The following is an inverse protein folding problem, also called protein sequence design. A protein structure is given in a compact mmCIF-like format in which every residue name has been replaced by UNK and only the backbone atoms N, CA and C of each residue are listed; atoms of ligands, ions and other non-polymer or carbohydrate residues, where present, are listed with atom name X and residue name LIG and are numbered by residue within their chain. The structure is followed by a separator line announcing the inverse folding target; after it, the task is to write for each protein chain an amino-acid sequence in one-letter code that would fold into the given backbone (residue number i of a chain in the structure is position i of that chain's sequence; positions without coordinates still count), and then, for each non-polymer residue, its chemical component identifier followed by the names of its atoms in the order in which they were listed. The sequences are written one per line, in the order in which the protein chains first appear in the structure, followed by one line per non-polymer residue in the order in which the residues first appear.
data_IF_135815078406
#
_entry.id   IF_135815078406
#
_cell.length_a   1.000
_cell.length_b   1.000
_cell.length_c   1.000
_cell.angle_alpha   90.00
_cell.angle_beta   90.00
_cell.angle_gamma   90.00
#
_symmetry.space_group_name_H-M   'P 1'
#
loop_
_entity.id
_entity.type
_entity.pdbx_description
1 polymer ?
#
# COMPACT_ATOMS: atom_id res chain seq x y z
N UNK A 1 16.85 35.98 -55.37
CA UNK A 1 17.29 34.69 -55.09
C UNK A 1 17.87 34.55 -53.97
N UNK A 2 16.92 33.63 -52.89
CA UNK A 2 17.76 32.69 -51.95
C UNK A 2 17.81 33.15 -50.94
N UNK A 3 17.18 33.29 -49.82
CA UNK A 3 17.43 32.67 -48.33
C UNK A 3 18.50 32.85 -47.87
N UNK A 4 17.95 33.05 -46.37
CA UNK A 4 18.00 31.88 -45.39
C UNK A 4 16.85 32.90 -44.31
N UNK A 5 15.93 32.53 -43.78
CA UNK A 5 15.02 32.89 -42.85
C UNK A 5 15.43 32.44 -41.18
N UNK A 6 16.12 32.47 -40.52
CA UNK A 6 16.60 31.39 -39.43
C UNK A 6 15.03 31.89 -38.64
N UNK A 7 14.87 30.34 -38.17
CA UNK A 7 13.38 30.01 -37.19
C UNK A 7 13.84 29.36 -36.13
N UNK A 8 14.18 30.48 -35.07
CA UNK A 8 14.80 30.04 -33.65
C UNK A 8 13.44 28.76 -33.42
N UNK A 9 13.58 27.65 -33.26
CA UNK A 9 12.67 26.63 -31.88
C UNK A 9 12.92 26.64 -31.25
N UNK A 10 11.85 27.48 -30.21
CA UNK A 10 12.48 27.67 -28.30
C UNK A 10 11.30 26.06 -28.07
N UNK A 11 12.56 25.26 -28.01
CA UNK A 11 12.10 24.12 -27.52
C UNK A 11 11.58 24.24 -25.71
N UNK A 12 10.42 24.61 -25.28
CA UNK A 12 10.49 24.51 -24.51
C UNK A 12 10.55 23.00 -23.22
N UNK A 13 11.43 23.40 -22.62
CA UNK A 13 11.26 21.59 -22.16
C UNK A 13 10.43 22.29 -20.93
N UNK A 14 9.02 21.75 -21.05
CA UNK A 14 8.01 21.75 -19.80
C UNK A 14 9.08 20.69 -18.80
N UNK A 15 9.84 20.87 -18.12
CA UNK A 15 9.87 20.19 -17.10
C UNK A 15 8.78 19.71 -15.83
N UNK A 16 8.39 18.46 -16.28
CA UNK A 16 7.62 17.87 -15.20
C UNK A 16 8.09 18.14 -13.57
N UNK A 17 7.85 19.35 -12.99
CA UNK A 17 7.88 19.26 -11.47
C UNK A 17 7.15 18.43 -11.10
N UNK A 18 7.90 17.05 -10.48
CA UNK A 18 6.78 16.59 -9.34
C UNK A 18 6.59 17.38 -8.01
N UNK A 19 5.50 17.39 -7.88
CA UNK A 19 5.09 18.03 -7.21
C UNK A 19 4.95 17.37 -5.54
N UNK A 20 5.96 17.45 -5.22
CA UNK A 20 6.70 17.21 -3.68
C UNK A 20 5.66 17.60 -2.92
N UNK A 21 4.22 16.74 -2.92
CA UNK A 21 3.00 16.99 -1.76
C UNK A 21 4.24 17.16 -0.45
N UNK A 22 3.83 18.16 0.29
CA UNK A 22 4.69 18.23 1.69
C UNK A 22 4.13 16.89 2.39
N UNK A 23 4.98 16.20 3.05
CA UNK A 23 4.83 15.23 4.07
C UNK A 23 3.74 15.94 4.81
N UNK A 24 2.42 14.85 5.39
CA UNK A 24 1.94 15.47 6.62
C UNK A 24 2.93 15.60 7.57
N UNK A 25 3.19 16.53 8.75
CA UNK A 25 3.89 16.34 9.68
C UNK A 25 3.48 15.42 10.83
N UNK A 26 2.17 15.30 10.77
CA UNK A 26 1.87 14.44 11.50
C UNK A 26 2.37 12.50 11.46
N UNK A 27 2.60 11.97 9.94
CA UNK A 27 2.91 10.71 9.95
C UNK A 27 4.41 10.92 9.39
N UNK A 28 5.42 11.25 9.41
CA UNK A 28 6.57 11.81 9.00
C UNK A 28 7.08 10.39 8.27
N UNK A 29 7.26 9.21 8.64
CA UNK A 29 7.13 7.92 8.12
C UNK A 29 6.32 7.76 6.68
N UNK A 30 5.56 8.30 6.90
CA UNK A 30 4.56 7.46 5.33
C UNK A 30 5.29 7.72 3.85
N UNK A 31 5.38 6.78 3.19
CA UNK A 31 6.03 6.98 1.83
C UNK A 31 5.53 7.29 0.66
N UNK A 32 4.04 7.20 0.86
CA UNK A 32 3.33 7.69 -0.48
C UNK A 32 2.96 8.52 -0.86
N UNK A 33 2.38 8.68 -1.87
CA UNK A 33 1.97 10.20 -2.47
C UNK A 33 1.07 10.30 -1.62
N UNK A 34 -0.25 9.70 -2.03
CA UNK A 34 -1.64 9.63 -1.13
C UNK A 34 -1.03 10.15 0.15
N UNK A 35 -1.98 11.41 0.58
CA UNK A 35 -1.94 11.19 2.11
C UNK A 35 -2.50 10.22 3.07
N UNK A 36 -2.00 9.81 3.98
CA UNK A 36 -2.09 8.57 4.63
C UNK A 36 -4.06 9.12 5.58
N UNK A 37 -4.56 7.66 5.07
CA UNK A 37 -6.11 8.13 6.42
C UNK A 37 -6.10 6.36 6.49
N UNK A 38 -5.46 6.92 8.36
CA UNK A 38 -5.58 5.74 8.96
C UNK A 38 -6.63 4.96 9.08
N UNK A 39 -7.67 5.06 9.40
CA UNK A 39 -9.11 4.52 9.47
C UNK A 39 -10.31 4.53 8.30
N UNK A 40 -10.65 3.67 8.11
CA UNK A 40 -11.79 3.50 7.25
C UNK A 40 -13.16 4.19 7.91
N UNK A 41 -13.69 5.05 6.91
CA UNK A 41 -15.11 5.25 7.98
C UNK A 41 -16.27 4.16 7.46
N UNK A 42 -16.67 3.02 8.26
CA UNK A 42 -18.34 2.59 8.41
C UNK A 42 -18.66 3.32 7.50
N UNK A 43 -19.32 4.44 7.64
CA UNK A 43 -20.16 4.69 6.78
C UNK A 43 -20.11 5.41 5.82
N UNK A 44 -18.84 5.63 5.53
CA UNK A 44 -18.33 5.87 3.71
C UNK A 44 -18.39 4.59 2.86
N UNK A 45 -18.32 3.23 3.80
CA UNK A 45 -18.48 1.86 2.70
C UNK A 45 -19.79 1.55 2.85
N UNK A 46 -20.44 1.80 3.76
CA UNK A 46 -21.98 1.15 4.41
C UNK A 46 -23.03 1.64 4.34
N UNK A 47 -24.13 1.30 3.48
CA UNK A 47 -25.12 2.05 2.84
C UNK A 47 -26.56 1.46 3.60
N UNK A 48 -26.20 0.05 4.00
CA UNK A 48 -27.10 -1.08 4.33
C UNK A 48 -27.81 -0.72 5.83
N UNK A 49 -28.38 -1.69 6.75
CA UNK A 49 -29.14 -1.88 8.02
C UNK A 49 -27.52 -1.50 8.85
N UNK A 50 -28.58 -0.93 10.05
CA UNK A 50 -27.10 -0.84 10.92
C UNK A 50 -26.65 -2.26 11.53
N UNK A 51 -24.88 -2.02 11.51
CA UNK A 51 -24.37 -3.65 12.31
C UNK A 51 -24.37 -3.83 13.56
N UNK A 52 -24.81 -3.22 14.26
CA UNK A 52 -24.57 -3.45 15.93
C UNK A 52 -24.62 -4.81 16.51
N UNK A 53 -25.11 -5.05 15.59
CA UNK A 53 -26.02 -6.67 16.52
C UNK A 53 -25.29 -8.00 15.51
N UNK A 54 -24.21 -7.16 14.47
CA UNK A 54 -23.37 -8.30 13.39
C UNK A 54 -21.89 -8.26 13.51
N UNK A 55 -21.82 -7.34 14.54
CA UNK A 55 -20.62 -6.65 14.69
C UNK A 55 -19.56 -7.74 16.20
N UNK A 56 -19.15 -8.79 15.95
CA UNK A 56 -18.44 -9.76 16.40
C UNK A 56 -19.46 -10.88 15.96
N UNK A 57 -20.83 -11.23 15.79
CA UNK A 57 -21.56 -12.33 15.89
C UNK A 57 -21.47 -13.33 14.30
N UNK A 58 -20.59 -12.73 13.62
CA UNK A 58 -20.34 -13.15 12.37
C UNK A 58 -19.21 -14.09 12.53
N UNK A 59 -18.46 -14.12 13.46
CA UNK A 59 -17.22 -15.21 14.35
C UNK A 59 -17.89 -16.65 14.54
N UNK A 60 -19.37 -16.48 15.34
CA UNK A 60 -19.78 -17.66 15.69
C UNK A 60 -20.87 -18.25 14.50
N UNK A 61 -21.15 -17.43 13.86
CA UNK A 61 -21.91 -18.67 12.45
C UNK A 61 -20.46 -18.70 11.42
N UNK A 62 -20.24 -20.58 11.57
CA UNK A 62 -19.54 -20.95 11.13
C UNK A 62 -19.72 -20.62 9.34
N UNK A 63 -20.48 -20.45 8.60
CA UNK A 63 -20.92 -20.17 7.84
C UNK A 63 -19.80 -19.34 6.81
N UNK A 64 -20.29 -18.09 7.99
CA UNK A 64 -20.27 -16.82 7.39
C UNK A 64 -18.31 -16.68 7.59
N UNK A 65 -18.04 -17.11 9.13
CA UNK A 65 -16.60 -17.69 9.00
C UNK A 65 -15.90 -17.64 8.40
N UNK A 66 -16.31 -19.04 7.60
CA UNK A 66 -15.15 -19.71 6.99
C UNK A 66 -15.24 -18.91 5.43
N UNK A 67 -16.50 -18.27 4.70
CA UNK A 67 -16.05 -17.40 3.79
C UNK A 67 -15.51 -15.94 3.83
N UNK A 68 -15.32 -15.42 4.77
CA UNK A 68 -14.45 -14.34 5.05
C UNK A 68 -12.88 -14.20 4.75
N UNK A 69 -11.80 -15.21 5.17
CA UNK A 69 -10.82 -15.33 4.62
C UNK A 69 -10.66 -15.27 3.29
N UNK A 70 -11.74 -15.97 2.16
CA UNK A 70 -11.41 -16.75 1.13
C UNK A 70 -12.03 -15.17 0.56
N UNK A 71 -12.89 -14.53 0.84
CA UNK A 71 -13.65 -13.38 0.62
C UNK A 71 -12.67 -11.92 0.22
N UNK A 72 -11.78 -11.86 1.65
CA UNK A 72 -10.95 -10.92 1.70
C UNK A 72 -9.11 -11.18 0.90
N UNK A 73 -9.41 -12.23 0.72
CA UNK A 73 -8.09 -13.07 -0.14
C UNK A 73 -7.92 -12.24 -1.57
N UNK A 74 -6.78 -11.39 -1.63
CA UNK A 74 -6.49 -11.34 -3.06
C UNK A 74 -6.29 -11.67 -4.15
N UNK A 75 -5.99 -13.17 -3.44
CA UNK A 75 -5.54 -14.63 -4.78
C UNK A 75 -7.10 -14.90 -5.27
N UNK A 76 -8.38 -14.48 -4.22
CA UNK A 76 -9.45 -15.02 -4.71
C UNK A 76 -9.90 -13.95 -5.73
N UNK A 77 -9.96 -14.14 -6.86
CA UNK A 77 -10.39 -12.92 -8.26
C UNK A 77 -11.55 -12.15 -7.98
N UNK A 78 -11.92 -11.09 -8.14
CA UNK A 78 -12.69 -9.86 -7.63
C UNK A 78 -14.10 -10.72 -7.68
N UNK A 79 -14.34 -10.84 -9.32
CA UNK A 79 -15.27 -11.55 -10.03
C UNK A 79 -16.05 -12.91 -9.20
N UNK A 80 -14.87 -14.13 -8.50
CA UNK A 80 -15.43 -15.26 -8.33
C UNK A 80 -15.68 -14.68 -6.78
N UNK A 81 -15.51 -13.77 -6.07
CA UNK A 81 -15.88 -13.47 -4.63
C UNK A 81 -17.08 -13.19 -4.48
N UNK A 82 -17.43 -11.73 -5.67
CA UNK A 82 -18.96 -11.13 -5.68
C UNK A 82 -19.65 -12.83 -6.28
N UNK A 83 -19.48 -13.45 -6.90
CA UNK A 83 -20.22 -14.48 -6.70
C UNK A 83 -20.94 -15.69 -6.23
N UNK A 84 -19.56 -15.74 -5.23
CA UNK A 84 -19.84 -16.47 -3.77
C UNK A 84 -20.61 -15.17 -3.17
N UNK A 85 -20.72 -14.54 -2.88
CA UNK A 85 -21.84 -13.70 -2.11
C UNK A 85 -22.88 -14.11 -2.69
N UNK A 86 -23.44 -13.82 -3.88
CA UNK A 86 -24.43 -13.57 -4.57
C UNK A 86 -25.10 -15.39 -3.96
N UNK A 87 -24.21 -16.10 -4.39
CA UNK A 87 -24.57 -17.81 -3.88
C UNK A 87 -24.83 -18.19 -2.59
N UNK A 88 -24.33 -17.46 -2.01
CA UNK A 88 -24.35 -17.75 -0.66
C UNK A 88 -26.07 -16.67 0.33
N UNK A 89 -26.12 -15.59 -0.15
CA UNK A 89 -26.98 -15.33 0.16
C UNK A 89 -28.71 -15.22 -0.68
N UNK A 90 -28.43 -16.47 -2.02
CA UNK A 90 -29.53 -16.69 -2.47
C UNK A 90 -29.92 -18.13 -1.89
N UNK A 91 -28.94 -18.30 -0.87
CA UNK A 91 -29.58 -19.87 -0.51
C UNK A 91 -30.46 -19.64 0.95
N UNK A 92 -30.98 -18.61 0.86
CA UNK A 92 -32.06 -18.02 1.86
C UNK A 92 -32.19 -16.80 2.36
N UNK A 93 -34.11 -16.69 1.65
CA UNK A 93 -34.60 -15.49 1.56
C UNK A 93 -35.12 -14.79 2.64
N UNK A 94 -35.14 -15.61 3.49
CA UNK A 94 -35.65 -15.73 4.89
C UNK A 94 -34.27 -14.82 5.88
N UNK A 95 -33.59 -15.15 5.86
CA UNK A 95 -32.22 -14.89 6.90
C UNK A 95 -31.21 -14.17 5.59
N UNK A 96 -31.48 -13.33 4.30
CA UNK A 96 -30.91 -12.82 2.98
C UNK A 96 -30.05 -11.21 4.13
N UNK A 97 -30.66 -10.80 4.54
CA UNK A 97 -30.45 -9.43 5.46
C UNK A 97 -29.64 -9.40 6.37
N UNK A 98 -29.63 -10.44 7.53
CA UNK A 98 -28.95 -11.10 8.79
C UNK A 98 -27.53 -11.53 8.34
N UNK A 99 -27.72 -12.57 7.21
CA UNK A 99 -26.14 -13.18 6.28
C UNK A 99 -25.59 -11.66 6.03
N UNK A 100 -26.14 -11.24 4.94
CA UNK A 100 -25.62 -9.72 4.52
C UNK A 100 -24.79 -9.16 5.22
N UNK A 101 -25.42 -9.05 6.54
CA UNK A 101 -24.86 -7.68 7.70
C UNK A 101 -23.87 -8.32 8.20
N UNK A 102 -23.61 -9.64 8.56
CA UNK A 102 -22.64 -10.87 9.14
C UNK A 102 -21.33 -10.70 8.26
N UNK A 103 -21.62 -10.86 6.95
CA UNK A 103 -20.79 -10.84 5.71
C UNK A 103 -19.95 -9.72 5.70
N UNK A 104 -20.75 -8.53 5.88
CA UNK A 104 -20.23 -7.52 5.71
C UNK A 104 -19.38 -6.56 6.65
N UNK A 105 -19.86 -6.89 7.74
CA UNK A 105 -19.24 -6.69 9.06
C UNK A 105 -17.69 -7.47 9.06
N UNK A 106 -18.20 -8.56 9.06
CA UNK A 106 -16.23 -9.53 8.97
C UNK A 106 -15.90 -9.07 7.61
N UNK A 107 -16.36 -8.29 6.83
CA UNK A 107 -15.50 -8.24 5.52
C UNK A 107 -14.64 -6.98 5.94
N UNK A 108 -15.26 -5.89 6.29
CA UNK A 108 -15.31 -4.59 7.16
C UNK A 108 -14.11 -5.31 7.81
N UNK A 109 -14.36 -5.83 9.15
CA UNK A 109 -13.31 -6.16 10.19
C UNK A 109 -11.83 -6.40 9.69
N UNK A 110 -11.95 -7.86 8.43
CA UNK A 110 -10.94 -8.31 7.95
C UNK A 110 -10.06 -7.63 7.61
N UNK A 111 -10.58 -6.76 5.98
CA UNK A 111 -10.15 -5.79 5.51
C UNK A 111 -9.55 -4.59 6.08
N UNK A 112 -10.25 -3.79 6.82
CA UNK A 112 -9.42 -2.67 7.23
C UNK A 112 -8.11 -3.15 8.41
N UNK A 113 -8.02 -4.22 9.20
CA UNK A 113 -7.19 -5.03 10.06
C UNK A 113 -5.84 -5.23 8.88
N UNK A 114 -6.10 -5.87 7.71
CA UNK A 114 -5.02 -6.04 6.69
C UNK A 114 -4.64 -4.80 6.39
N UNK A 115 -4.99 -3.88 6.01
CA UNK A 115 -5.33 -2.57 5.47
C UNK A 115 -4.09 -1.29 6.43
N UNK A 116 -4.60 -1.74 7.96
CA UNK A 116 -3.65 -1.26 8.72
C UNK A 116 -2.41 -1.67 9.25
N UNK A 117 -2.81 -3.04 9.09
CA UNK A 117 -1.41 -3.78 9.10
C UNK A 117 0.07 -3.36 7.99
N UNK A 118 -0.45 -3.61 6.61
CA UNK A 118 0.06 -2.89 5.40
C UNK A 118 0.83 -1.35 5.37
N UNK A 119 -0.59 -0.94 6.27
CA UNK A 119 0.29 0.96 6.13
C UNK A 119 1.27 0.72 7.57
N UNK A 120 1.01 -0.27 8.57
CA UNK A 120 2.03 0.18 9.35
C UNK A 120 3.48 -0.36 9.20
N UNK A 121 3.11 -1.10 7.67
CA UNK A 121 4.73 -2.02 7.66
C UNK A 121 4.81 -1.34 6.61
N UNK A 122 4.11 -0.52 5.69
CA UNK A 122 4.99 0.77 4.71
C UNK A 122 5.98 1.93 5.46
N UNK A 123 5.46 2.22 6.90
CA UNK A 123 6.41 3.07 7.64
C UNK A 123 7.49 2.78 8.66
N UNK A 124 7.40 0.76 8.83
CA UNK A 124 8.19 0.35 9.55
C UNK A 124 9.54 0.47 8.21
N UNK A 125 9.28 0.12 7.12
CA UNK A 125 9.92 0.31 5.86
C UNK A 125 10.86 1.64 5.89
N UNK A 126 10.06 2.71 5.32
CA UNK A 126 10.24 3.87 5.81
C UNK A 126 11.65 4.52 6.50
N UNK A 127 11.49 3.77 8.01
CA UNK A 127 12.53 3.97 8.69
C UNK A 127 13.68 3.23 8.67
N UNK A 128 13.82 2.08 7.88
CA UNK A 128 14.64 0.96 7.56
C UNK A 128 15.18 1.91 6.34
N UNK A 129 14.49 2.68 5.43
CA UNK A 129 14.83 3.19 4.41
C UNK A 129 15.89 4.39 4.95
N UNK A 130 15.37 4.97 6.21
CA UNK A 130 16.17 6.13 6.51
C UNK A 130 17.81 6.01 7.52
N UNK A 131 17.34 4.56 8.56
CA UNK A 131 18.39 4.14 8.58
C UNK A 131 19.58 3.87 8.05
N UNK A 132 18.95 2.55 6.38
CA UNK A 132 19.90 2.04 5.98
C UNK A 132 20.86 3.50 4.85
N UNK A 133 19.79 4.75 4.58
CA UNK A 133 20.74 5.80 3.74
C UNK A 133 21.81 6.59 4.81
N UNK A 134 21.70 6.97 6.18
CA UNK A 134 22.64 7.45 7.07
C UNK A 134 23.68 6.48 6.86
N UNK A 135 23.83 5.24 7.24
CA UNK A 135 24.70 4.10 7.21
C UNK A 135 25.47 4.37 5.56
N UNK A 136 24.92 4.02 4.58
CA UNK A 136 25.45 4.79 3.27
C UNK A 136 26.23 5.69 3.36
N UNK A 137 25.57 6.75 4.02
CA UNK A 137 26.23 8.45 4.54
C UNK A 137 27.48 8.10 4.97
N UNK A 138 27.54 7.90 6.04
CA UNK A 138 28.19 7.36 6.74
C UNK A 138 29.37 6.82 6.39
N UNK A 139 29.49 5.31 5.73
CA UNK A 139 30.21 4.29 5.10
C UNK A 139 31.08 4.91 4.09
N UNK A 140 30.37 6.02 3.02
CA UNK A 140 31.49 6.83 2.07
C UNK A 140 32.00 7.68 2.75
N UNK A 141 31.64 8.54 3.74
CA UNK A 141 32.58 9.22 4.35
C UNK A 141 33.65 8.33 4.87
N UNK A 142 33.79 7.34 5.44
CA UNK A 142 34.52 6.33 6.21
C UNK A 142 35.44 6.05 5.27
N UNK A 143 35.20 5.71 3.86
CA UNK A 143 35.78 5.01 2.80
C UNK A 143 36.37 6.36 2.16
N UNK A 144 36.24 7.79 2.08
CA UNK A 144 36.79 9.29 2.03
C UNK A 144 38.18 9.00 2.88
N UNK A 145 37.50 8.85 4.15
CA UNK A 145 39.00 9.08 5.27
C UNK A 145 39.72 8.05 5.00
N UNK A 146 39.58 6.70 4.88
CA UNK A 146 40.48 6.00 4.45
C UNK A 146 41.51 6.34 2.88
N UNK A 147 40.79 6.90 1.96
CA UNK A 147 41.42 7.40 0.84
C UNK A 147 42.19 8.40 0.52
N UNK A 148 41.66 9.40 1.58
CA UNK A 148 43.04 10.48 1.81
C UNK A 148 43.79 10.05 3.53
N UNK A 149 43.78 9.34 3.64
CA UNK A 149 45.26 8.81 4.42
C UNK A 149 46.56 8.89 3.77
N UNK A 150 47.54 9.08 4.66
CA UNK A 150 48.94 9.51 4.11
C UNK A 150 49.46 7.83 3.95
N UNK A 151 49.04 7.11 4.87
CA UNK A 151 49.50 5.32 4.33
C UNK A 151 48.30 4.80 4.30
N UNK A 152 48.15 4.46 2.83
CA UNK A 152 46.63 4.01 2.57
C UNK A 152 46.98 2.47 2.88
N UNK A 153 45.45 2.16 3.17
CA UNK A 153 45.44 0.66 3.62
C UNK A 153 44.46 0.07 2.27
N UNK A 154 45.06 -0.41 1.01
CA UNK A 154 44.18 -0.53 0.12
C UNK A 154 43.46 -1.79 0.20
N UNK A 155 43.84 -2.94 1.48
CA UNK A 155 42.71 -4.32 1.72
C UNK A 155 41.49 -3.45 2.28
N UNK A 156 41.79 -2.67 3.26
CA UNK A 156 40.40 -2.16 3.66
C UNK A 156 39.52 -1.22 2.41
N UNK A 157 40.10 -0.30 1.89
CA UNK A 157 39.88 0.50 1.03
C UNK A 157 38.58 -0.31 -0.02
N UNK A 158 39.44 -1.68 -0.08
CA UNK A 158 38.39 -2.41 -1.32
C UNK A 158 37.45 -2.87 -0.38
N UNK A 159 37.71 -3.34 0.31
CA UNK A 159 36.52 -3.76 1.38
C UNK A 159 35.44 -2.69 1.66
N UNK A 160 35.92 -1.95 2.50
CA UNK A 160 34.50 -1.48 2.24
C UNK A 160 33.93 -0.28 1.27
N UNK A 161 34.94 -0.42 0.12
CA UNK A 161 34.26 -0.30 -1.46
C UNK A 161 33.38 -0.83 -1.98
N UNK A 162 33.53 -2.10 -1.52
CA UNK A 162 32.98 -3.65 -1.83
C UNK A 162 31.60 -3.48 -1.36
N UNK A 163 31.65 -3.18 -0.11
CA UNK A 163 30.66 -2.93 0.64
C UNK A 163 29.34 -2.02 0.69
N UNK A 164 29.79 -0.83 -0.21
CA UNK A 164 29.12 0.42 0.48
C UNK A 164 28.49 0.21 -1.22
N UNK A 165 28.62 -0.84 -2.26
CA UNK A 165 28.59 -0.89 -3.63
C UNK A 165 27.13 -1.69 -3.11
N UNK A 166 27.26 -2.34 -2.34
CA UNK A 166 26.12 -3.31 -2.67
C UNK A 166 24.78 -2.88 -1.71
N UNK A 167 25.46 -2.23 -0.37
CA UNK A 167 24.39 -1.71 0.69
C UNK A 167 23.78 -0.07 -0.30
N UNK A 168 24.38 0.28 -1.29
CA UNK A 168 23.62 1.69 -2.06
C UNK A 168 23.04 0.57 -2.97
N UNK A 169 23.41 -0.50 -3.73
CA UNK A 169 22.73 -1.33 -4.66
C UNK A 169 20.92 -1.62 -3.97
N UNK A 170 21.36 -2.38 -2.83
CA UNK A 170 20.35 -2.55 -2.04
C UNK A 170 19.17 -1.72 -1.61
N UNK A 171 19.75 -0.55 -1.04
CA UNK A 171 18.94 0.66 -0.65
C UNK A 171 17.94 1.06 -2.21
N UNK A 172 18.65 1.42 -3.03
CA UNK A 172 17.96 1.85 -4.55
C UNK A 172 16.93 0.66 -4.88
N UNK A 173 17.40 -0.76 -4.46
CA UNK A 173 16.01 -1.17 -5.03
C UNK A 173 14.81 -1.47 -4.36
N UNK A 174 15.45 -1.52 -2.89
CA UNK A 174 14.41 -1.04 -1.65
C UNK A 174 13.53 0.05 -1.96
N UNK A 175 14.24 1.29 -2.19
CA UNK A 175 13.44 2.24 -2.56
C UNK A 175 12.66 2.15 -4.08
N UNK A 176 13.09 1.82 -4.82
CA UNK A 176 12.26 1.27 -6.46
C UNK A 176 11.15 0.52 -5.67
N UNK A 177 11.16 -0.14 -4.66
CA UNK A 177 9.81 -1.10 -4.66
C UNK A 177 8.95 -0.63 -4.02
N UNK A 178 9.18 0.28 -2.91
CA UNK A 178 8.04 0.82 -1.79
C UNK A 178 6.96 1.34 -3.11
N UNK A 179 7.46 2.47 -3.74
CA UNK A 179 6.16 2.78 -4.62
C UNK A 179 5.26 2.00 -5.07
N UNK A 180 5.65 0.53 -5.56
CA UNK A 180 4.32 -0.61 -5.60
C UNK A 180 3.66 -0.67 -4.58
N UNK A 181 4.12 -1.08 -3.20
CA UNK A 181 3.78 -1.44 -2.21
C UNK A 181 2.65 0.13 -1.61
N UNK A 182 2.73 1.04 -2.23
CA UNK A 182 1.55 1.91 -2.34
C UNK A 182 0.26 2.11 -2.50
N UNK A 183 0.25 0.60 -3.51
CA UNK A 183 -1.10 0.83 -4.04
C UNK A 183 -2.12 -0.63 -3.29
N UNK A 184 -1.15 -1.43 -2.41
CA UNK A 184 -1.58 -2.50 -2.00
C UNK A 184 -2.87 -1.81 -0.83
N UNK A 185 -2.68 -0.63 -0.29
CA UNK A 185 -4.01 -0.07 0.80
C UNK A 185 -5.17 -0.06 -0.23
N UNK A 186 -4.89 1.03 -1.66
CA UNK A 186 -5.54 1.34 -2.31
C UNK A 186 -6.68 -0.11 -2.68
N UNK A 187 -6.19 -1.69 -3.13
CA UNK A 187 -6.34 -2.40 -3.84
C UNK A 187 -7.38 -3.14 -2.46
N UNK A 188 -7.03 -3.16 -1.27
CA UNK A 188 -7.71 -3.67 -0.47
C UNK A 188 -8.92 -2.88 -0.18
N UNK A 189 -8.88 -1.46 -0.22
CA UNK A 189 -10.02 -0.17 0.12
C UNK A 189 -10.72 -1.10 -1.18
N UNK A 190 -10.62 -0.95 -2.43
CA UNK A 190 -11.23 -1.64 -3.96
C UNK A 190 -12.22 -2.36 -3.44
N UNK A 191 -11.41 -3.44 -2.53
CA UNK A 191 -12.09 -4.78 -2.88
C UNK A 191 -13.45 -4.82 -1.70
N UNK A 192 -12.89 -3.98 -0.30
CA UNK A 192 -14.01 -3.54 0.43
C UNK A 192 -15.26 -3.04 -0.08
N UNK A 193 -15.08 -2.22 -1.04
CA UNK A 193 -15.91 -1.69 -1.01
C UNK A 193 -16.59 -2.30 -2.65
N UNK A 194 -16.18 -2.92 -3.02
CA UNK A 194 -16.79 -3.90 -4.10
C UNK A 194 -17.53 -4.97 -3.86
N UNK A 195 -16.93 -5.73 -3.13
CA UNK A 195 -17.90 -6.67 -2.32
C UNK A 195 -19.26 -6.13 -1.18
N UNK A 196 -19.09 -4.98 -0.86
CA UNK A 196 -20.15 -4.60 0.26
C UNK A 196 -21.04 -3.99 -0.90
N UNK A 197 -20.81 -3.28 -1.69
CA UNK A 197 -21.95 -2.93 -3.11
C UNK A 197 -22.51 -4.37 -3.27
N UNK A 198 -21.81 -5.32 -3.88
CA UNK A 198 -22.80 -6.89 -4.17
C UNK A 198 -23.41 -6.80 -2.67
N UNK A 199 -23.15 -7.10 -1.54
CA UNK A 199 -24.27 -7.35 -0.61
C UNK A 199 -25.22 -6.67 0.17
N UNK A 200 -24.77 -5.35 -0.31
CA UNK A 200 -26.20 -4.46 -0.56
C UNK A 200 -26.97 -4.41 -1.66
N UNK A 201 -26.94 -4.69 -2.52
CA UNK A 201 -27.52 -4.79 -3.70
C UNK A 201 -28.58 -6.67 -3.42
N UNK A 202 -27.84 -7.34 -3.05
CA UNK A 202 -28.43 -8.52 -2.52
C UNK A 202 -29.27 -8.19 -1.24
N UNK A 203 -29.05 -7.89 -0.52
CA UNK A 203 -30.29 -7.29 0.42
C UNK A 203 -31.56 -6.66 -0.16
N UNK A 204 -31.52 -5.51 -0.57
CA UNK A 204 -32.56 -5.71 -1.30
C UNK A 204 -33.35 -6.25 -2.28
#
# INVERSE_FOLDING_TARGET
MRWLTALCVLVAMAGRADQSLAADPRYPDWPCAQAKVPEVSLAAVWNGPALDDATSKWKDNPKVSALIPRLAARRTPLDEAEKTIVDFLSESAAEKNERGKQLFAGLFETLTAERSTVMNGLERVTRKQREAADKVRKDTLALQELQDAPARDQTKIDELGNQLVWETRIFEDRRRMVKFVCEVPTMIDQRLFALGRVIQQEME
#
